data_IF_931759270048
#
_entry.id   IF_931759270048
#
_cell.length_a   1.000
_cell.length_b   1.000
_cell.length_c   1.000
_cell.angle_alpha   90.00
_cell.angle_beta   90.00
_cell.angle_gamma   90.00
#
_symmetry.space_group_name_H-M   'P 1'
#
loop_
_entity.id
_entity.type
_entity.pdbx_description
1 polymer ?
#
# COMPACT_ATOMS: atom_id res chain seq x y z
N UNK A 1 -15.87 52.55 -1.01
CA UNK A 1 -15.13 51.83 -2.17
C UNK A 1 -14.02 51.53 -1.88
N UNK A 2 -12.81 52.15 -1.18
CA UNK A 2 -11.31 51.53 -0.50
C UNK A 2 -11.27 50.20 0.23
N UNK A 3 -12.78 50.42 1.27
CA UNK A 3 -13.16 49.23 2.44
C UNK A 3 -12.92 48.24 1.27
N UNK A 4 -14.11 48.07 0.42
CA UNK A 4 -14.38 46.59 -0.11
C UNK A 4 -12.79 46.37 -0.56
N UNK A 5 -12.39 47.17 -1.38
CA UNK A 5 -11.29 46.77 -2.06
C UNK A 5 -10.09 45.71 -1.16
N UNK A 6 -9.68 46.26 -0.21
CA UNK A 6 -9.24 45.61 0.99
C UNK A 6 -9.67 44.16 1.34
N UNK A 7 -10.91 44.13 1.73
CA UNK A 7 -11.84 43.16 2.00
C UNK A 7 -11.54 42.04 1.55
N UNK A 8 -11.75 42.05 -0.49
CA UNK A 8 -11.64 41.32 -1.12
C UNK A 8 -9.83 41.27 -1.63
N UNK A 9 -9.04 41.56 -1.71
CA UNK A 9 -7.50 41.28 -1.24
C UNK A 9 -7.37 40.15 0.04
N UNK A 10 -8.03 40.30 1.09
CA UNK A 10 -7.95 39.62 2.37
C UNK A 10 -8.50 38.53 2.00
N UNK A 11 -9.85 38.36 1.55
CA UNK A 11 -9.88 37.10 1.08
C UNK A 11 -9.59 36.24 -0.16
N UNK A 12 -9.42 37.02 -0.87
CA UNK A 12 -8.23 36.63 -2.11
C UNK A 12 -7.50 35.64 -1.46
N UNK A 13 -6.65 36.43 -0.29
CA UNK A 13 -4.98 35.76 0.29
C UNK A 13 -5.82 34.76 0.95
N UNK A 14 -6.73 34.90 1.30
CA UNK A 14 -6.76 33.05 2.55
C UNK A 14 -7.28 32.45 1.87
N UNK A 15 -8.33 32.62 0.68
CA UNK A 15 -8.21 31.54 -0.07
C UNK A 15 -7.14 30.85 -0.57
N UNK A 16 -6.11 31.28 -1.35
CA UNK A 16 -5.15 30.88 -1.82
C UNK A 16 -4.42 30.48 -0.75
N UNK A 17 -4.19 30.84 0.75
CA UNK A 17 -3.44 29.64 1.36
C UNK A 17 -4.60 28.60 1.86
N UNK A 18 -5.59 28.76 1.99
CA UNK A 18 -6.08 27.34 2.04
C UNK A 18 -6.16 26.35 1.23
N UNK A 19 -5.76 26.91 -0.22
CA UNK A 19 -5.86 26.08 -1.33
C UNK A 19 -4.67 25.45 -1.27
N UNK A 20 -3.48 25.80 -0.53
CA UNK A 20 -2.18 25.27 -0.41
C UNK A 20 -2.07 24.43 0.86
N UNK A 21 -2.62 24.83 2.20
CA UNK A 21 -2.67 23.83 2.82
C UNK A 21 -3.74 22.84 3.05
N UNK A 22 -4.51 23.18 2.04
CA UNK A 22 -5.24 21.66 1.40
C UNK A 22 -5.35 21.29 0.56
N UNK A 23 -3.85 21.22 0.18
CA UNK A 23 -3.33 20.51 -1.18
C UNK A 23 -3.38 19.69 -1.13
N UNK A 24 -4.66 19.15 -1.97
CA UNK A 24 -5.13 17.86 -2.05
C UNK A 24 -4.08 16.16 -2.30
N UNK A 25 -3.99 16.15 -1.11
CA UNK A 25 -2.77 14.53 -0.99
C UNK A 25 -4.00 13.80 -1.58
N UNK A 26 -4.18 13.77 -2.95
CA UNK A 26 -4.74 12.08 -3.60
C UNK A 26 -4.55 11.43 -2.62
N UNK A 27 -5.86 11.05 -2.05
CA UNK A 27 -6.01 9.53 -1.34
C UNK A 27 -6.25 8.73 -2.54
N UNK A 28 -5.14 8.57 -3.08
CA UNK A 28 -4.66 7.72 -4.09
C UNK A 28 -5.58 6.36 -3.48
N UNK A 29 -7.28 6.08 -3.63
CA UNK A 29 -7.90 4.66 -3.94
C UNK A 29 -6.73 3.77 -4.38
N UNK A 30 -6.13 3.31 -3.88
CA UNK A 30 -4.62 2.00 -4.11
C UNK A 30 -5.66 1.03 -5.01
N UNK A 31 -6.72 1.07 -5.61
CA UNK A 31 -7.16 0.32 -6.32
C UNK A 31 -6.86 0.21 -7.69
N UNK A 32 -5.67 1.34 -7.79
CA UNK A 32 -4.31 1.92 -8.92
C UNK A 32 -4.03 0.02 -9.49
N UNK A 33 -4.31 -0.22 -10.80
CA UNK A 33 -3.52 -1.74 -11.16
C UNK A 33 -1.82 -1.38 -11.01
N UNK A 34 -1.39 -1.54 -9.77
CA UNK A 34 -0.32 -1.82 -9.09
C UNK A 34 0.14 -2.90 -9.76
N UNK A 35 0.68 -3.05 -10.86
CA UNK A 35 1.23 -4.28 -11.54
C UNK A 35 2.13 -4.93 -10.89
N UNK A 36 2.29 -5.98 -10.62
CA UNK A 36 2.82 -6.98 -9.53
C UNK A 36 4.36 -7.11 -10.32
N UNK A 37 6.02 -5.86 -9.87
CA UNK A 37 6.58 -6.13 -11.14
C UNK A 37 7.19 -7.37 -10.75
N UNK A 38 7.31 -8.10 -9.98
CA UNK A 38 8.13 -9.39 -9.88
C UNK A 38 7.50 -10.78 -10.65
N UNK A 39 8.76 -11.54 -10.82
CA UNK A 39 7.91 -12.45 -11.10
C UNK A 39 7.26 -13.22 -10.51
N UNK A 40 6.31 -13.98 -10.49
CA UNK A 40 5.05 -14.99 -10.12
C UNK A 40 4.13 -14.15 -8.87
N UNK A 41 4.17 -13.09 -9.10
CA UNK A 41 3.48 -12.24 -8.18
C UNK A 41 1.83 -12.03 -9.26
N UNK A 42 0.89 -11.56 -8.19
CA UNK A 42 -0.50 -10.80 -9.01
C UNK A 42 -1.01 -10.37 -7.79
N UNK A 43 -1.68 -8.71 -8.17
CA UNK A 43 -2.46 -8.13 -7.35
C UNK A 43 -4.15 -9.10 -7.02
N UNK A 44 -3.54 -8.86 -5.76
CA UNK A 44 -4.85 -9.57 -4.66
C UNK A 44 -4.61 -9.60 -3.39
N UNK A 45 -5.57 -10.58 -2.78
CA UNK A 45 -5.63 -10.59 -1.36
C UNK A 45 -4.83 -11.81 -0.62
N UNK A 46 -4.00 -11.79 -0.04
CA UNK A 46 -3.09 -12.74 0.38
C UNK A 46 -3.17 -12.99 1.72
N UNK A 47 -2.79 -14.33 2.69
CA UNK A 47 -2.14 -14.64 4.09
C UNK A 47 -0.71 -14.18 4.07
N UNK A 48 -0.32 -13.56 4.90
CA UNK A 48 0.57 -12.99 5.65
C UNK A 48 1.39 -14.51 5.96
N UNK A 49 0.75 -15.73 6.73
CA UNK A 49 0.57 -17.12 6.46
C UNK A 49 1.42 -17.79 5.78
N UNK A 50 0.94 -17.39 4.64
CA UNK A 50 0.97 -18.61 3.15
C UNK A 50 2.81 -17.96 2.57
N UNK A 51 3.17 -18.41 3.49
CA UNK A 51 5.09 -18.18 3.52
C UNK A 51 6.21 -19.41 3.94
N UNK A 52 7.26 -19.33 3.20
CA UNK A 52 7.94 -20.16 3.58
C UNK A 52 9.52 -20.02 4.73
N UNK A 53 9.98 -20.45 5.47
CA UNK A 53 9.45 -21.84 6.22
C UNK A 53 7.86 -21.02 6.61
N UNK A 54 7.24 -22.52 6.82
CA UNK A 54 5.54 -22.78 7.44
C UNK A 54 5.92 -22.03 8.90
N UNK A 55 7.08 -22.59 9.65
CA UNK A 55 7.37 -22.50 10.87
C UNK A 55 8.30 -22.06 11.36
N UNK A 56 8.88 -20.49 11.14
CA UNK A 56 9.65 -20.04 11.63
C UNK A 56 9.96 -20.04 13.55
N UNK A 57 8.94 -19.72 13.91
CA UNK A 57 8.42 -20.37 15.52
C UNK A 57 7.43 -21.22 15.57
N UNK A 58 7.40 -22.67 15.63
CA UNK A 58 6.31 -23.56 16.27
C UNK A 58 5.43 -22.95 17.92
N UNK A 59 6.15 -21.97 18.52
CA UNK A 59 5.62 -21.63 19.99
C UNK A 59 4.83 -20.20 19.32
N UNK A 60 4.99 -19.70 18.39
CA UNK A 60 4.01 -18.18 17.80
C UNK A 60 2.96 -18.28 16.96
N UNK A 61 1.74 -18.47 16.91
CA UNK A 61 0.74 -18.16 16.26
C UNK A 61 1.04 -17.58 15.25
N UNK A 62 0.61 -17.68 13.66
CA UNK A 62 0.73 -17.02 12.67
C UNK A 62 -0.35 -16.36 12.86
N UNK A 63 -0.35 -15.03 12.88
CA UNK A 63 -1.56 -13.55 12.62
C UNK A 63 -2.18 -14.01 11.46
N UNK A 64 -3.52 -14.26 11.71
CA UNK A 64 -4.60 -14.54 10.72
C UNK A 64 -4.76 -13.11 10.10
N UNK A 65 -3.98 -12.68 9.50
CA UNK A 65 -4.49 -10.97 8.81
C UNK A 65 -4.37 -11.66 6.94
N UNK A 66 -5.26 -10.72 5.98
CA UNK A 66 -5.16 -10.97 5.24
C UNK A 66 -4.54 -9.02 4.58
N UNK A 67 -3.54 -9.23 3.44
CA UNK A 67 -3.45 -7.66 3.12
C UNK A 67 -3.80 -7.75 1.77
N UNK A 68 -3.86 -6.72 1.17
CA UNK A 68 -4.02 -6.10 0.34
C UNK A 68 -2.86 -5.58 -0.76
N UNK A 69 -2.49 -6.36 -1.88
CA UNK A 69 -1.23 -5.80 -2.59
C UNK A 69 -0.58 -6.97 -3.50
N UNK A 70 0.68 -7.24 -3.77
CA UNK A 70 1.17 -8.28 -4.65
C UNK A 70 1.29 -9.17 -3.62
N UNK A 71 0.51 -10.59 -4.17
CA UNK A 71 0.38 -11.50 -3.45
C UNK A 71 1.54 -13.15 -4.55
N UNK A 72 1.37 -13.92 -4.15
CA UNK A 72 2.01 -14.80 -5.17
C UNK A 72 1.07 -15.71 -5.63
N UNK A 73 0.93 -16.09 -6.72
CA UNK A 73 0.23 -16.61 -7.76
C UNK A 73 0.45 -18.39 -6.89
N UNK A 74 -1.34 -18.98 -7.58
CA UNK A 74 -1.38 -20.51 -6.83
C UNK A 74 -0.03 -21.14 -7.36
N UNK A 75 -0.01 -21.99 -5.98
CA UNK A 75 1.55 -22.51 -6.58
C UNK A 75 3.06 -22.15 -5.73
N UNK A 76 2.96 -21.40 -5.44
CA UNK A 76 4.44 -20.13 -5.24
C UNK A 76 3.79 -19.57 -3.62
N UNK A 77 4.85 -19.75 -3.13
CA UNK A 77 5.00 -18.88 -1.81
C UNK A 77 6.24 -18.10 -1.77
N UNK A 78 6.26 -16.81 -0.47
CA UNK A 78 7.04 -16.31 0.18
C UNK A 78 8.03 -16.40 0.87
N UNK A 79 9.66 -16.42 0.20
CA UNK A 79 10.49 -16.35 1.58
C UNK A 79 10.41 -15.46 2.63
N UNK A 80 10.71 -16.11 4.09
CA UNK A 80 10.18 -14.69 4.83
C UNK A 80 11.27 -14.41 5.58
N UNK A 81 12.80 -14.27 4.72
CA UNK A 81 13.94 -14.11 4.86
C UNK A 81 13.94 -12.18 4.95
N UNK A 82 12.96 -12.12 4.51
CA UNK A 82 12.47 -10.61 3.73
C UNK A 82 11.13 -10.28 3.10
N UNK A 83 10.89 -9.18 3.68
CA UNK A 83 9.72 -8.95 2.92
C UNK A 83 9.71 -8.11 1.43
N UNK A 84 10.96 -8.32 0.87
CA UNK A 84 11.51 -8.05 -0.55
C UNK A 84 11.43 -9.72 -1.47
N UNK A 85 11.77 -10.71 -0.25
CA UNK A 85 11.73 -12.23 -1.16
C UNK A 85 10.95 -12.06 -2.12
N UNK A 86 11.60 -13.48 -2.97
CA UNK A 86 10.93 -13.40 -4.17
C UNK A 86 9.65 -14.39 -4.24
N UNK A 87 9.03 -15.11 -4.91
CA UNK A 87 7.65 -16.36 -4.78
C UNK A 87 8.72 -17.13 -5.39
N UNK A 88 8.45 -18.55 -4.82
CA UNK A 88 9.38 -19.57 -4.80
C UNK A 88 8.23 -21.01 -5.19
N UNK A 89 8.35 -21.70 -6.14
CA UNK A 89 7.45 -23.11 -6.08
C UNK A 89 7.47 -23.10 -4.98
N UNK A 90 6.33 -24.09 -4.01
CA UNK A 90 5.81 -24.63 -2.80
C UNK A 90 6.97 -25.51 -2.36
N UNK A 91 7.71 -26.50 -3.77
CA UNK A 91 8.15 -27.60 -3.68
C UNK A 91 9.87 -27.01 -3.24
N UNK A 92 10.49 -26.20 -3.30
CA UNK A 92 11.37 -25.47 -3.09
C UNK A 92 10.96 -24.67 -2.06
N UNK A 93 10.39 -24.76 -1.27
CA UNK A 93 10.05 -24.35 0.33
C UNK A 93 10.64 -26.08 1.10
#
# INVERSE_FOLDING_TARGET
MKLCVHFAIVVSFLVMIIDNVYGDHPIESYADKRECKRANEVSGVGSICDACPWITNPGKPCFNSAFHGCVCKEGYVRITDSMDSECVPKEKC
#
